data_IF_954025924025
#
_entry.id   IF_954025924025
#
_cell.length_a   1.000
_cell.length_b   1.000
_cell.length_c   1.000
_cell.angle_alpha   90.00
_cell.angle_beta   90.00
_cell.angle_gamma   90.00
#
_symmetry.space_group_name_H-M   'P 1'
#
loop_
_entity.id
_entity.type
_entity.pdbx_description
1 polymer ?
#
# COMPACT_ATOMS: atom_id res chain seq x y z
N UNK A 1 -0.64 -15.50 -30.27
CA UNK A 1 -0.20 -14.06 -29.80
C UNK A 1 1.69 -13.79 -28.72
N UNK A 2 2.02 -13.74 -29.21
CA UNK A 2 3.71 -13.72 -28.57
C UNK A 2 3.14 -12.44 -27.14
N UNK A 3 3.43 -13.10 -26.21
CA UNK A 3 2.97 -12.04 -24.98
C UNK A 3 4.53 -11.17 -25.11
N UNK A 4 4.50 -10.07 -25.63
CA UNK A 4 5.79 -9.27 -25.44
C UNK A 4 5.88 -9.13 -24.17
N UNK A 5 7.01 -9.87 -23.46
CA UNK A 5 7.49 -9.36 -22.53
C UNK A 5 7.81 -7.98 -22.36
N UNK A 6 6.51 -7.60 -21.31
CA UNK A 6 6.79 -6.24 -20.94
C UNK A 6 7.64 -5.88 -19.27
N UNK A 7 8.67 -5.54 -19.16
CA UNK A 7 9.14 -4.90 -18.27
C UNK A 7 8.51 -4.41 -17.18
N UNK A 8 8.28 -5.37 -15.87
CA UNK A 8 7.34 -4.55 -14.87
C UNK A 8 7.47 -3.63 -14.47
N UNK A 9 6.98 -3.00 -14.03
CA UNK A 9 6.74 -1.78 -12.75
C UNK A 9 8.37 -1.43 -12.09
N UNK A 10 8.20 -2.65 -11.43
CA UNK A 10 9.62 -2.21 -10.18
C UNK A 10 10.91 -1.80 -11.12
N UNK A 11 11.55 -2.56 -12.15
CA UNK A 11 12.58 -2.59 -13.05
C UNK A 11 12.70 -1.07 -13.52
N UNK A 12 11.67 -0.66 -14.30
CA UNK A 12 11.13 0.60 -14.58
C UNK A 12 11.31 1.94 -13.90
N UNK A 13 10.98 1.37 -12.53
CA UNK A 13 11.27 2.65 -11.23
C UNK A 13 12.67 2.69 -11.00
N UNK A 14 13.16 1.39 -11.03
CA UNK A 14 13.88 1.68 -10.52
C UNK A 14 15.48 2.26 -11.51
N UNK A 15 15.37 2.18 -13.08
CA UNK A 15 15.78 2.61 -14.01
C UNK A 15 15.26 4.24 -13.78
N UNK A 16 14.05 4.28 -13.69
CA UNK A 16 13.87 5.86 -13.41
C UNK A 16 14.72 6.59 -12.70
N UNK A 17 14.15 5.96 -10.99
CA UNK A 17 15.45 6.78 -9.79
C UNK A 17 16.88 6.90 -10.12
N UNK A 18 17.63 5.63 -11.05
CA UNK A 18 19.16 5.90 -10.98
C UNK A 18 19.48 7.06 -12.31
N UNK A 19 18.13 6.85 -13.21
CA UNK A 19 18.11 8.08 -14.51
C UNK A 19 18.13 9.24 -13.45
N UNK A 20 17.29 9.59 -13.08
CA UNK A 20 16.98 10.89 -12.22
C UNK A 20 18.17 11.08 -11.30
N UNK A 21 19.14 10.21 -10.82
CA UNK A 21 20.43 10.60 -9.86
C UNK A 21 21.32 10.88 -10.75
N UNK A 22 21.48 10.41 -11.50
CA UNK A 22 22.46 10.46 -12.76
C UNK A 22 22.62 11.93 -13.65
N UNK A 23 21.31 12.10 -14.57
CA UNK A 23 20.83 13.26 -14.89
C UNK A 23 20.73 14.55 -14.44
N UNK A 24 20.23 14.43 -13.13
CA UNK A 24 19.87 15.51 -12.14
C UNK A 24 21.29 16.33 -11.69
N UNK A 25 22.20 15.87 -12.18
CA UNK A 25 23.57 16.59 -12.21
C UNK A 25 24.15 17.35 -13.22
N UNK A 26 23.38 16.41 -14.60
CA UNK A 26 24.03 17.30 -15.98
C UNK A 26 22.96 18.02 -16.42
N UNK A 27 22.01 17.47 -16.42
CA UNK A 27 20.96 18.10 -17.33
C UNK A 27 20.75 19.50 -16.95
N UNK A 28 20.58 20.29 -18.19
CA UNK A 28 20.81 22.03 -18.34
C UNK A 28 19.53 22.47 -17.60
N UNK A 29 19.10 23.78 -16.98
CA UNK A 29 17.72 24.03 -16.20
C UNK A 29 16.78 23.81 -17.42
N UNK A 30 16.73 24.51 -18.57
CA UNK A 30 15.78 24.55 -19.68
C UNK A 30 14.99 23.02 -19.65
N UNK A 31 16.00 21.94 -19.40
CA UNK A 31 15.23 20.46 -19.92
C UNK A 31 14.67 19.99 -18.47
N UNK A 32 15.35 20.34 -16.92
CA UNK A 32 14.90 20.32 -16.06
C UNK A 32 13.63 20.55 -15.74
N UNK A 33 13.52 21.78 -15.82
CA UNK A 33 12.03 23.13 -16.04
C UNK A 33 10.71 22.03 -16.72
N UNK A 34 11.27 21.22 -17.94
CA UNK A 34 10.35 20.35 -19.01
C UNK A 34 9.82 18.98 -18.33
N UNK A 35 11.16 18.58 -17.46
CA UNK A 35 10.34 17.52 -16.38
C UNK A 35 9.17 17.98 -14.83
N UNK A 36 9.60 19.04 -14.76
CA UNK A 36 9.13 19.89 -13.38
C UNK A 36 7.93 20.17 -13.83
N UNK A 37 7.74 20.41 -15.14
CA UNK A 37 6.60 21.07 -15.83
C UNK A 37 5.33 19.67 -15.43
N UNK A 38 5.71 19.03 -16.79
CA UNK A 38 4.85 17.25 -16.62
C UNK A 38 4.94 16.74 -15.01
N UNK A 39 5.83 16.86 -14.36
CA UNK A 39 5.36 16.84 -12.84
C UNK A 39 4.24 17.30 -11.81
N UNK A 40 4.48 18.76 -12.65
CA UNK A 40 2.95 19.16 -11.88
C UNK A 40 2.11 19.14 -12.18
N UNK A 41 1.66 18.74 -13.24
CA UNK A 41 0.65 18.28 -14.16
C UNK A 41 -0.20 16.69 -13.76
N UNK A 42 0.75 16.52 -13.96
CA UNK A 42 0.83 15.05 -13.51
C UNK A 42 0.17 14.66 -12.00
N UNK A 43 1.05 15.41 -11.21
CA UNK A 43 0.61 15.73 -9.59
C UNK A 43 -0.29 16.37 -9.56
N UNK A 44 -0.98 17.29 -10.02
CA UNK A 44 -2.65 18.18 -10.34
C UNK A 44 -3.70 16.98 -10.58
N UNK A 45 -3.10 15.83 -11.80
CA UNK A 45 -4.01 14.78 -12.02
C UNK A 45 -4.09 13.78 -11.08
N UNK A 46 -3.04 13.24 -10.20
CA UNK A 46 -3.12 12.30 -9.21
C UNK A 46 -4.34 13.22 -7.49
N UNK A 47 -4.00 14.21 -7.81
CA UNK A 47 -4.37 14.88 -6.80
C UNK A 47 -5.95 15.01 -6.87
N UNK A 48 -6.39 15.44 -8.42
CA UNK A 48 -7.72 14.88 -8.82
C UNK A 48 -8.63 13.55 -9.21
N UNK A 49 -7.69 12.96 -8.88
CA UNK A 49 -8.49 11.23 -9.15
C UNK A 49 -8.00 10.92 -7.54
N UNK A 50 -7.34 11.10 -6.47
CA UNK A 50 -7.61 10.81 -5.45
C UNK A 50 -8.98 10.24 -4.49
N UNK A 51 -10.10 11.63 -4.61
CA UNK A 51 -10.89 11.60 -3.89
C UNK A 51 -12.37 10.51 -4.86
N UNK A 52 -12.02 10.11 -5.88
CA UNK A 52 -12.64 9.56 -7.44
C UNK A 52 -12.18 8.26 -6.91
N UNK A 53 -10.75 7.62 -6.50
CA UNK A 53 -10.46 6.34 -5.94
C UNK A 53 -11.36 5.81 -4.80
N UNK A 54 -11.10 7.36 -3.91
CA UNK A 54 -12.15 6.62 -2.75
C UNK A 54 -13.38 6.39 -3.09
N UNK A 55 -13.95 7.02 -3.83
CA UNK A 55 -15.84 6.77 -3.81
C UNK A 55 -15.61 5.50 -4.78
N UNK A 56 -14.49 5.00 -5.73
CA UNK A 56 -14.55 4.46 -6.68
C UNK A 56 -14.22 2.62 -6.30
N UNK A 57 -14.05 2.26 -5.07
CA UNK A 57 -12.91 1.55 -3.91
C UNK A 57 -13.66 1.03 -3.08
N UNK A 58 -13.83 2.44 -2.66
CA UNK A 58 -14.40 2.05 -1.17
C UNK A 58 -15.50 1.54 -1.15
N UNK A 59 -16.68 2.18 -1.65
CA UNK A 59 -18.11 2.29 -1.75
C UNK A 59 -18.99 1.11 -1.83
N UNK A 60 -18.13 -0.20 -3.48
CA UNK A 60 -18.07 -0.74 -3.72
C UNK A 60 -17.61 -1.99 -2.66
N UNK A 61 -16.70 -2.02 -1.74
CA UNK A 61 -16.15 -2.82 -1.26
C UNK A 61 -17.13 -2.85 0.15
N UNK A 62 -17.14 -1.89 0.74
CA UNK A 62 -18.52 -1.94 1.94
C UNK A 62 -19.67 -2.65 1.52
N UNK A 63 -20.03 -1.68 0.39
CA UNK A 63 -21.70 -2.44 -0.39
C UNK A 63 -21.23 -4.25 -0.01
N UNK A 64 -20.07 -4.85 -0.63
CA UNK A 64 -19.91 -5.95 -0.99
C UNK A 64 -20.04 -6.87 0.53
N UNK A 65 -19.32 -6.30 1.30
CA UNK A 65 -19.44 -6.71 2.98
C UNK A 65 -20.73 -7.37 3.86
N UNK A 66 -21.93 -6.17 3.56
CA UNK A 66 -23.14 -6.25 3.85
C UNK A 66 -24.09 -6.81 3.28
N UNK A 67 -23.34 -7.45 1.97
CA UNK A 67 -24.48 -8.24 1.16
C UNK A 67 -24.20 -10.30 1.81
N UNK A 68 -25.30 -10.41 2.64
CA UNK A 68 -25.28 -11.84 2.78
C UNK A 68 -24.10 -12.32 3.68
N UNK A 69 -23.09 -11.33 4.46
CA UNK A 69 -21.89 -11.49 4.99
C UNK A 69 -22.53 -12.18 6.17
N UNK A 70 -22.50 -13.93 6.26
CA UNK A 70 -22.44 -14.86 7.38
C UNK A 70 -21.22 -14.20 8.37
N UNK A 71 -21.27 -14.80 9.76
CA UNK A 71 -20.31 -14.19 10.63
C UNK A 71 -19.04 -14.68 10.22
N UNK A 72 -19.05 -15.51 9.07
CA UNK A 72 -17.57 -15.82 8.70
C UNK A 72 -17.03 -14.69 8.00
N UNK A 73 -17.39 -13.53 6.85
CA UNK A 73 -17.03 -12.43 6.36
C UNK A 73 -16.58 -11.56 7.63
N UNK A 74 -17.79 -11.65 8.29
CA UNK A 74 -17.40 -10.18 9.05
C UNK A 74 -16.01 -10.21 10.30
N UNK A 75 -16.16 -11.94 10.83
CA UNK A 75 -14.74 -12.01 11.40
C UNK A 75 -13.82 -11.82 10.49
N UNK A 76 -13.98 -11.94 9.14
CA UNK A 76 -12.30 -12.08 8.62
C UNK A 76 -12.41 -10.80 8.38
N UNK A 77 -12.98 -9.80 8.35
CA UNK A 77 -12.74 -8.44 7.99
C UNK A 77 -12.16 -8.10 8.78
N UNK A 78 -12.90 -8.13 10.39
CA UNK A 78 -12.21 -7.75 11.89
C UNK A 78 -10.97 -8.14 12.05
N UNK A 79 -10.59 -9.54 11.95
CA UNK A 79 -9.49 -10.15 11.87
C UNK A 79 -8.53 -9.26 10.83
N UNK A 80 -8.76 -8.85 9.59
CA UNK A 80 -7.86 -8.31 9.21
C UNK A 80 -7.62 -7.28 9.22
N UNK A 81 -8.80 -6.27 9.54
CA UNK A 81 -8.54 -4.95 9.76
C UNK A 81 -7.66 -4.80 11.02
N UNK A 82 -8.09 -5.39 12.63
CA UNK A 82 -7.05 -5.55 13.67
C UNK A 82 -5.55 -5.69 13.01
N UNK A 83 -5.20 -6.75 12.45
CA UNK A 83 -3.91 -6.94 12.06
C UNK A 83 -3.31 -5.72 11.51
N UNK A 84 -3.72 -5.64 10.58
CA UNK A 84 -3.46 -4.50 9.70
C UNK A 84 -3.26 -3.53 10.70
N UNK A 85 -3.75 -2.70 11.52
CA UNK A 85 -3.82 -1.60 12.61
C UNK A 85 -2.25 -1.89 13.38
N UNK A 86 -2.50 -3.35 13.85
CA UNK A 86 -1.39 -4.01 14.64
C UNK A 86 -0.24 -3.54 13.79
N UNK A 87 0.28 -4.09 12.69
CA UNK A 87 1.29 -3.91 11.71
C UNK A 87 1.70 -2.78 11.50
N UNK A 88 0.72 -1.68 10.87
CA UNK A 88 0.90 0.06 11.22
C UNK A 88 1.55 0.63 12.46
N UNK A 89 0.74 0.09 14.29
CA UNK A 89 1.34 0.51 14.98
C UNK A 89 2.83 -0.18 15.74
N UNK A 90 2.72 -1.56 15.04
CA UNK A 90 4.33 -2.03 15.19
C UNK A 90 5.13 -1.38 14.49
N UNK A 91 4.74 -0.91 13.17
CA UNK A 91 6.12 0.24 12.59
C UNK A 91 6.00 1.15 13.15
N UNK A 92 4.76 2.34 13.62
CA UNK A 92 5.61 3.29 14.14
C UNK A 92 6.05 3.36 15.65
N UNK A 93 5.90 2.42 16.33
CA UNK A 93 6.58 1.93 17.63
C UNK A 93 8.01 1.87 17.19
N UNK A 94 8.20 1.14 16.25
CA UNK A 94 9.94 0.55 15.99
C UNK A 94 10.48 1.95 15.76
N UNK A 95 9.64 2.56 14.31
CA UNK A 95 10.35 3.79 13.54
C UNK A 95 10.87 5.03 14.65
N UNK A 96 9.36 5.35 15.70
CA UNK A 96 9.95 5.75 16.44
C UNK A 96 10.92 6.13 17.28
N UNK A 97 11.51 4.85 17.82
CA UNK A 97 12.83 4.39 18.35
C UNK A 97 14.04 4.55 17.68
N UNK A 98 13.64 4.19 16.41
CA UNK A 98 14.98 3.61 15.50
C UNK A 98 15.15 5.06 14.40
N UNK A 99 14.22 5.40 14.17
CA UNK A 99 14.90 6.49 12.82
C UNK A 99 15.42 7.54 13.24
N UNK A 100 14.90 8.18 14.49
CA UNK A 100 15.92 9.25 14.67
C UNK A 100 17.16 9.05 14.84
N UNK A 101 17.44 8.01 15.23
CA UNK A 101 18.95 7.81 15.80
C UNK A 101 19.58 7.35 14.15
N UNK A 102 18.83 6.79 12.93
CA UNK A 102 19.21 6.64 11.81
C UNK A 102 19.44 7.65 10.84
N UNK A 103 18.42 8.66 11.02
CA UNK A 103 18.92 10.11 10.40
C UNK A 103 19.88 10.80 10.85
N UNK A 104 19.83 10.95 12.34
CA UNK A 104 21.27 11.87 12.62
C UNK A 104 22.37 11.32 12.27
N UNK A 105 22.39 9.72 11.82
CA UNK A 105 23.76 9.19 11.77
C UNK A 105 23.25 9.19 9.93
N UNK A 106 23.40 10.15 9.21
CA UNK A 106 23.21 10.37 7.90
C UNK A 106 23.17 11.65 7.87
N UNK A 107 22.77 12.75 8.47
CA UNK A 107 23.74 14.46 8.28
C UNK A 107 22.19 14.78 9.04
N UNK A 108 21.42 14.48 9.46
CA UNK A 108 19.96 14.77 10.21
C UNK A 108 19.03 15.82 8.82
N UNK A 109 18.31 16.38 9.45
CA UNK A 109 16.74 16.79 8.65
C UNK A 109 17.31 16.89 7.34
N UNK A 110 17.34 17.14 6.20
CA UNK A 110 16.79 17.28 4.56
C UNK A 110 17.89 18.72 4.80
N UNK A 111 18.77 18.80 3.69
CA UNK A 111 19.17 20.17 3.30
C UNK A 111 18.26 21.46 3.19
N UNK A 112 18.14 22.62 3.67
CA UNK A 112 17.13 23.68 3.29
C UNK A 112 16.97 23.98 2.06
N UNK A 113 15.99 23.94 0.87
CA UNK A 113 16.66 24.35 -0.29
C UNK A 113 16.75 26.33 -0.18
N UNK A 114 17.93 26.38 -1.04
CA UNK A 114 17.27 27.95 -1.42
C UNK A 114 16.53 28.50 -2.20
N UNK A 115 15.20 28.93 -1.77
CA UNK A 115 14.59 29.62 -2.46
C UNK A 115 14.80 30.04 -4.06
N UNK A 116 16.00 30.74 -4.20
CA UNK A 116 16.78 31.14 -5.46
C UNK A 116 17.17 30.18 -6.18
N UNK A 117 17.58 29.55 -5.88
CA UNK A 117 18.53 28.16 -6.63
C UNK A 117 17.41 27.26 -7.39
N UNK A 118 16.16 27.20 -6.82
CA UNK A 118 15.25 26.08 -6.78
C UNK A 118 14.89 26.16 -8.74
N UNK A 119 14.87 25.09 -8.96
CA UNK A 119 14.00 25.17 -10.94
C UNK A 119 12.88 25.00 -10.30
N UNK A 120 11.93 26.06 -11.05
CA UNK A 120 10.60 26.03 -11.15
C UNK A 120 10.15 25.82 -12.50
N UNK A 121 8.56 24.70 -12.75
CA UNK A 121 8.16 24.52 -13.69
C UNK A 121 8.06 25.55 -14.90
N UNK A 122 7.53 25.75 -16.15
CA UNK A 122 7.23 26.88 -16.75
C UNK A 122 6.35 27.07 -16.76
N UNK A 123 4.99 26.29 -16.41
CA UNK A 123 3.81 27.05 -15.91
C UNK A 123 3.05 25.56 -14.89
N UNK A 124 2.21 25.88 -14.10
CA UNK A 124 0.89 25.40 -13.65
C UNK A 124 -0.27 24.63 -14.11
N UNK A 125 -0.67 23.96 -14.08
CA UNK A 125 -2.41 23.90 -14.35
C UNK A 125 -3.09 23.61 -12.94
N UNK A 126 -4.07 24.24 -12.63
CA UNK A 126 -4.68 24.19 -11.49
C UNK A 126 -5.89 23.24 -11.83
N UNK A 127 -5.79 21.95 -11.58
CA UNK A 127 -7.00 20.80 -11.56
C UNK A 127 -7.70 20.77 -10.16
N UNK A 128 -8.60 21.29 -9.77
CA UNK A 128 -9.16 21.33 -7.92
C UNK A 128 -9.82 19.79 -7.84
N UNK A 129 -9.61 19.17 -7.23
CA UNK A 129 -11.05 17.72 -6.53
C UNK A 129 -11.70 18.34 -6.57
N UNK A 130 -12.72 17.44 -6.98
CA UNK A 130 -14.39 17.18 -7.39
C UNK A 130 -14.95 17.19 -5.89
N UNK A 131 -14.42 16.81 -4.75
CA UNK A 131 -14.91 17.09 -3.60
C UNK A 131 -13.37 16.40 -2.42
N UNK A 132 -13.04 17.32 -1.22
CA UNK A 132 -12.39 16.76 -0.62
C UNK A 132 -12.45 14.91 -0.07
N UNK A 133 -10.75 15.23 0.33
CA UNK A 133 -11.02 13.35 0.57
C UNK A 133 -11.87 12.82 1.73
N UNK A 134 -12.35 13.91 2.72
CA UNK A 134 -12.75 13.19 4.05
C UNK A 134 -14.07 13.27 3.86
N UNK A 135 -14.59 14.28 2.95
CA UNK A 135 -15.92 13.91 1.68
C UNK A 135 -16.15 12.79 1.22
N UNK A 136 -15.28 12.51 0.46
CA UNK A 136 -15.44 11.15 -0.20
C UNK A 136 -15.58 10.30 0.50
N UNK A 137 -14.98 9.94 1.61
CA UNK A 137 -14.65 8.64 2.41
C UNK A 137 -15.80 8.32 3.24
N UNK A 138 -16.79 9.69 3.58
CA UNK A 138 -17.74 9.90 4.21
C UNK A 138 -19.26 9.23 3.63
N UNK A 139 -19.15 10.41 2.21
CA UNK A 139 -20.13 9.70 0.92
C UNK A 139 -19.80 8.11 0.94
N UNK A 140 -18.68 7.44 0.80
CA UNK A 140 -18.53 6.00 0.34
C UNK A 140 -19.33 5.15 1.47
N UNK A 141 -19.09 5.74 2.94
CA UNK A 141 -19.12 4.97 4.22
C UNK A 141 -21.10 5.13 3.83
N UNK A 142 -21.44 6.24 3.80
CA UNK A 142 -23.16 5.97 3.60
C UNK A 142 -23.66 5.56 2.49
N UNK A 143 -23.32 5.84 1.46
CA UNK A 143 -23.35 5.04 0.02
C UNK A 143 -23.60 3.59 0.05
N UNK A 144 -21.92 3.02 0.84
CA UNK A 144 -21.67 1.75 0.39
C UNK A 144 -22.43 0.68 1.23
N UNK A 145 -22.93 1.32 3.29
CA UNK A 145 -24.31 0.59 3.84
C UNK A 145 -25.32 0.78 3.53
N UNK A 146 -25.72 1.33 2.89
CA UNK A 146 -27.26 2.17 2.44
C UNK A 146 -27.31 1.07 1.17
N UNK A 147 -26.37 1.01 -0.01
CA UNK A 147 -26.61 -0.37 -0.75
C UNK A 147 -26.40 -1.63 -0.19
N UNK A 148 -25.68 -1.90 0.69
CA UNK A 148 -25.62 -3.19 1.53
C UNK A 148 -27.29 -3.12 2.41
N UNK A 149 -27.63 -2.16 2.74
CA UNK A 149 -28.77 -2.84 3.62
C UNK A 149 -30.38 -2.58 2.94
N UNK A 150 -30.68 -1.71 1.95
CA UNK A 150 -31.48 -1.73 1.32
C UNK A 150 -31.57 -2.31 0.07
N UNK A 151 -30.98 -2.93 -0.28
CA UNK A 151 -30.12 -4.11 -1.58
C UNK A 151 -30.27 -3.01 -2.86
N UNK A 152 -30.08 -1.74 -2.89
CA UNK A 152 -30.25 -0.77 -3.82
C UNK A 152 -29.00 -1.64 -5.13
N UNK A 153 -29.77 -2.65 -6.05
CA UNK A 153 -28.76 -3.18 -6.67
C UNK A 153 -28.24 -1.88 -8.00
N UNK A 154 -29.35 -1.06 -8.08
CA UNK A 154 -28.71 -0.20 -9.37
C UNK A 154 -27.53 0.40 -9.36
N UNK A 155 -27.43 0.86 -8.04
CA UNK A 155 -26.27 2.01 -7.26
C UNK A 155 -25.25 0.66 -6.93
N UNK A 156 -25.44 -0.33 -6.54
CA UNK A 156 -24.39 -1.36 -6.60
C UNK A 156 -23.70 -1.64 -8.35
N UNK A 157 -24.35 -1.59 -9.13
CA UNK A 157 -23.45 -2.08 -10.51
C UNK A 157 -23.15 -0.74 -10.76
N UNK A 158 -23.70 0.33 -10.97
CA UNK A 158 -23.15 1.58 -11.07
C UNK A 158 -21.68 2.06 -10.47
N UNK A 159 -21.77 1.84 -9.27
CA UNK A 159 -20.63 1.67 -8.16
C UNK A 159 -19.74 0.76 -8.84
N UNK A 160 -19.59 -0.69 -9.10
CA UNK A 160 -19.21 -1.83 -9.23
C UNK A 160 -18.39 -1.30 -10.95
N UNK A 161 -19.23 -0.64 -11.94
CA UNK A 161 -18.82 0.19 -13.18
C UNK A 161 -17.40 1.07 -12.94
N UNK A 162 -17.97 1.85 -12.04
CA UNK A 162 -17.15 3.03 -12.13
C UNK A 162 -16.17 2.55 -11.15
N UNK A 163 -16.09 1.35 -10.32
CA UNK A 163 -14.61 0.78 -9.83
C UNK A 163 -14.04 0.55 -10.66
N UNK A 164 -14.83 -0.35 -11.96
CA UNK A 164 -13.73 -0.79 -13.26
C UNK A 164 -13.08 0.64 -13.81
N UNK A 165 -14.12 1.69 -14.22
CA UNK A 165 -13.07 2.95 -14.80
C UNK A 165 -12.16 3.38 -13.58
N UNK A 166 -12.21 3.48 -12.48
CA UNK A 166 -10.86 4.06 -11.80
C UNK A 166 -9.99 3.06 -12.11
N UNK A 167 -10.34 1.49 -12.10
CA UNK A 167 -9.02 0.24 -11.84
C UNK A 167 -8.05 0.50 -13.26
N UNK A 168 -9.04 0.97 -14.44
CA UNK A 168 -8.44 1.20 -15.86
C UNK A 168 -7.65 2.28 -15.60
N UNK A 169 -8.27 3.41 -15.16
CA UNK A 169 -7.23 4.77 -15.07
C UNK A 169 -5.76 4.83 -14.48
N UNK A 170 -6.04 4.06 -13.30
CA UNK A 170 -4.73 3.33 -12.40
C UNK A 170 -3.68 2.44 -13.37
N UNK A 171 -4.64 1.61 -14.01
CA UNK A 171 -4.02 0.70 -14.69
C UNK A 171 -2.85 1.20 -16.60
N UNK A 172 -3.94 2.21 -16.88
CA UNK A 172 -3.50 2.52 -18.34
C UNK A 172 -2.85 4.27 -17.96
N UNK A 173 -3.07 4.95 -17.45
CA UNK A 173 -2.95 6.58 -17.13
C UNK A 173 -1.91 6.04 -16.10
N UNK A 174 -1.88 6.31 -14.61
CA UNK A 174 -1.05 6.62 -13.55
C UNK A 174 -0.19 5.06 -13.83
N UNK A 175 -0.34 4.31 -13.80
CA UNK A 175 0.66 3.17 -14.15
C UNK A 175 2.13 3.66 -14.61
N UNK A 176 1.36 3.73 -15.95
CA UNK A 176 2.76 4.09 -17.07
C UNK A 176 3.13 4.87 -16.75
N UNK A 177 2.56 6.32 -16.63
CA UNK A 177 3.38 7.60 -16.14
C UNK A 177 4.37 7.78 -14.83
N UNK A 178 3.63 6.93 -13.83
CA UNK A 178 4.46 6.85 -12.64
C UNK A 178 5.86 6.64 -13.27
N UNK A 179 7.06 6.22 -13.57
CA UNK A 179 8.59 6.11 -13.88
C UNK A 179 8.63 6.98 -13.95
N UNK A 180 7.95 8.02 -14.99
CA UNK A 180 8.27 9.48 -15.72
C UNK A 180 8.25 10.69 -14.63
N UNK A 181 7.06 10.11 -13.87
CA UNK A 181 7.01 11.09 -12.77
C UNK A 181 8.52 11.15 -11.60
N UNK A 182 8.66 10.04 -11.25
CA UNK A 182 9.41 9.41 -10.46
C UNK A 182 11.19 9.86 -10.37
N UNK A 183 10.79 9.52 -12.14
CA UNK A 183 12.02 10.11 -12.38
C UNK A 183 12.45 11.87 -12.83
N UNK A 184 11.32 12.61 -12.88
CA UNK A 184 11.35 14.01 -12.34
C UNK A 184 11.78 14.25 -10.92
N UNK A 185 11.09 13.56 -10.25
CA UNK A 185 11.41 14.23 -8.55
C UNK A 185 12.83 13.89 -8.16
N UNK A 186 13.03 12.53 -8.53
CA UNK A 186 14.77 12.15 -8.41
C UNK A 186 15.54 13.33 -9.05
N UNK A 187 15.64 13.47 -9.96
CA UNK A 187 16.31 14.96 -11.01
C UNK A 187 15.95 15.56 -10.16
N UNK A 188 14.90 16.34 -9.27
CA UNK A 188 14.55 17.69 -8.94
C UNK A 188 15.49 17.56 -7.49
N UNK A 189 15.28 16.24 -6.80
CA UNK A 189 16.39 15.84 -5.72
C UNK A 189 17.34 15.88 -5.30
N UNK A 190 18.32 15.69 -6.94
CA UNK A 190 19.45 15.52 -7.10
C UNK A 190 20.02 16.91 -7.18
N UNK A 191 19.35 17.76 -8.29
CA UNK A 191 19.82 19.41 -8.84
C UNK A 191 19.86 20.05 -7.04
N UNK A 192 18.88 19.44 -6.03
CA UNK A 192 18.66 20.49 -5.28
C UNK A 192 19.45 19.65 -4.21
N UNK A 193 20.39 18.69 -4.17
CA UNK A 193 21.63 18.24 -3.51
C UNK A 193 20.15 17.66 -2.09
N UNK A 194 19.36 16.92 -2.21
CA UNK A 194 18.88 16.35 -1.21
C UNK A 194 18.74 14.53 -1.74
N UNK A 195 19.06 14.45 -2.59
CA UNK A 195 18.69 12.68 -3.48
C UNK A 195 19.76 11.93 -2.54
N UNK A 196 20.82 12.30 -1.91
CA UNK A 196 22.28 11.32 -1.33
C UNK A 196 21.57 11.31 -0.13
N UNK A 197 21.14 12.24 1.02
CA UNK A 197 20.68 11.75 2.42
C UNK A 197 19.57 11.33 2.26
N UNK A 198 18.40 11.30 1.32
CA UNK A 198 16.98 10.58 1.25
C UNK A 198 17.46 9.00 0.82
N UNK A 199 18.40 8.56 0.10
CA UNK A 199 18.84 7.83 -0.48
C UNK A 199 19.11 6.53 0.55
N UNK A 200 20.54 7.51 1.37
CA UNK A 200 21.15 6.66 2.83
C UNK A 200 19.85 6.75 3.80
N UNK A 201 19.30 7.10 4.01
CA UNK A 201 18.30 7.04 5.28
C UNK A 201 17.26 5.93 4.80
N UNK A 202 16.91 6.06 3.50
CA UNK A 202 16.13 5.12 3.29
C UNK A 202 16.42 3.57 2.77
N UNK A 203 17.91 3.28 2.53
CA UNK A 203 18.40 2.00 2.54
C UNK A 203 18.32 1.52 3.52
N UNK A 204 18.61 2.18 4.92
CA UNK A 204 18.22 1.60 5.91
C UNK A 204 17.09 1.08 6.58
N UNK A 205 16.26 2.98 6.53
CA UNK A 205 14.94 2.34 6.88
C UNK A 205 14.44 1.11 6.15
N UNK A 206 14.58 0.65 4.82
CA UNK A 206 14.30 -0.55 4.01
C UNK A 206 14.59 -1.90 4.99
N UNK A 207 15.77 -1.75 5.73
CA UNK A 207 16.40 -3.02 6.59
C UNK A 207 15.40 -3.10 7.58
N UNK A 208 15.43 -1.77 8.40
CA UNK A 208 13.71 -2.12 9.40
C UNK A 208 12.71 -2.25 8.71
N UNK A 209 12.15 -2.33 7.96
CA UNK A 209 10.91 -2.45 6.93
C UNK A 209 11.33 -4.15 6.91
N UNK A 210 12.36 -4.49 6.42
CA UNK A 210 12.05 -6.13 6.03
C UNK A 210 12.36 -6.69 7.07
N UNK A 211 12.86 -6.41 8.51
CA UNK A 211 13.20 -7.18 9.49
C UNK A 211 11.47 -7.25 10.25
N UNK A 212 10.73 -5.79 9.87
CA UNK A 212 9.37 -6.04 10.54
C UNK A 212 8.38 -6.88 9.89
N UNK A 213 8.97 -6.74 8.55
CA UNK A 213 8.11 -7.88 7.71
C UNK A 213 7.83 -9.23 8.78
N UNK A 214 9.30 -9.87 8.49
CA UNK A 214 9.91 -10.82 9.53
C UNK A 214 9.46 -11.29 10.65
N UNK A 215 9.28 -9.81 11.70
CA UNK A 215 8.65 -10.14 13.03
C UNK A 215 7.17 -10.10 12.90
N UNK A 216 5.79 -9.70 11.80
CA UNK A 216 4.71 -9.75 12.24
C UNK A 216 4.31 -10.81 11.52
N UNK A 217 5.24 -11.67 10.48
CA UNK A 217 4.81 -12.99 10.38
C UNK A 217 5.38 -13.92 11.37
N UNK A 218 6.03 -13.76 12.26
CA UNK A 218 6.23 -14.63 13.06
C UNK A 218 5.20 -14.42 13.99
N UNK A 219 4.99 -13.37 14.40
CA UNK A 219 3.69 -13.17 15.45
C UNK A 219 2.41 -13.43 14.75
N UNK A 220 2.05 -13.13 13.68
CA UNK A 220 0.67 -13.94 13.28
C UNK A 220 0.76 -15.85 13.32
N UNK A 221 1.61 -15.74 13.01
CA UNK A 221 1.50 -17.42 12.76
C UNK A 221 1.77 -18.08 14.23
N UNK A 222 2.51 -17.37 15.36
CA UNK A 222 2.88 -17.43 16.78
C UNK A 222 1.26 -18.05 17.43
N UNK A 223 0.55 -16.59 16.86
CA UNK A 223 -1.38 -16.69 17.21
C UNK A 223 -1.91 -17.80 16.68
N UNK A 224 -1.49 -17.77 15.24
CA UNK A 224 -2.44 -18.94 14.66
C UNK A 224 -1.66 -20.75 15.04
N UNK A 225 -0.43 -20.61 15.38
CA UNK A 225 -0.28 -21.94 15.80
C UNK A 225 -1.08 -22.21 17.44
N UNK A 226 -1.24 -20.93 17.82
CA UNK A 226 -1.24 -21.33 19.56
C UNK A 226 -2.75 -21.61 19.32
N UNK A 227 -3.66 -20.98 18.82
CA UNK A 227 -4.96 -21.05 18.42
C UNK A 227 -5.12 -23.09 17.98
N UNK A 228 -4.62 -22.90 17.36
CA UNK A 228 -4.17 -24.31 16.80
C UNK A 228 -3.91 -25.98 17.48
N UNK A 229 -3.41 -25.14 18.08
CA UNK A 229 -1.93 -26.14 18.64
C UNK A 229 -1.01 -26.76 17.81
N UNK A 230 -0.51 -26.29 17.07
CA UNK A 230 0.73 -26.16 16.12
C UNK A 230 1.46 -25.83 16.10
N UNK A 231 2.68 -25.97 15.36
CA UNK A 231 4.08 -25.79 15.49
C UNK A 231 3.91 -24.57 14.68
N UNK A 232 4.06 -22.98 14.93
CA UNK A 232 3.87 -21.56 13.94
C UNK A 232 5.28 -22.07 13.11
N UNK A 233 6.18 -22.42 13.74
CA UNK A 233 7.47 -22.09 12.36
C UNK A 233 7.29 -23.35 11.38
N UNK A 234 6.57 -24.65 11.48
CA UNK A 234 5.96 -25.54 10.59
C UNK A 234 5.08 -24.83 9.80
N UNK A 235 4.01 -24.37 10.16
CA UNK A 235 3.01 -23.38 9.60
C UNK A 235 3.42 -22.42 8.61
N UNK A 236 4.32 -21.28 9.35
CA UNK A 236 4.95 -20.26 8.05
C UNK A 236 5.76 -21.09 7.37
N UNK A 237 6.42 -21.91 7.61
CA UNK A 237 7.32 -22.76 6.34
C UNK A 237 6.57 -23.02 5.13
N UNK A 238 4.97 -23.91 5.81
CA UNK A 238 4.35 -24.12 4.39
C UNK A 238 3.83 -23.00 3.56
N UNK A 239 3.87 -21.92 3.59
CA UNK A 239 3.25 -20.88 3.31
C UNK A 239 4.61 -20.33 2.30
N UNK A 240 6.12 -20.59 2.49
CA UNK A 240 6.96 -19.75 1.89
C UNK A 240 7.40 -20.14 0.24
N UNK A 241 6.16 -20.84 -0.26
CA UNK A 241 5.91 -20.86 -1.85
C UNK A 241 4.97 -19.77 -2.60
N UNK A 242 4.05 -19.79 -0.94
CA UNK A 242 3.13 -18.24 -2.07
C UNK A 242 3.77 -17.32 -1.15
N UNK A 243 5.06 -16.86 -0.60
CA UNK A 243 5.78 -15.49 -0.11
C UNK A 243 6.50 -15.73 -1.46
N UNK A 244 7.26 -16.65 -1.70
CA UNK A 244 8.21 -16.26 -3.35
C UNK A 244 7.50 -15.86 -4.36
N UNK A 245 6.02 -16.56 -4.56
CA UNK A 245 5.15 -16.23 -5.79
C UNK A 245 4.74 -14.87 -5.78
N UNK A 246 4.10 -14.39 -4.46
CA UNK A 246 3.96 -13.35 -4.05
C UNK A 246 5.26 -12.05 -4.72
N UNK A 247 6.12 -12.33 -4.37
CA UNK A 247 7.62 -11.67 -4.55
C UNK A 247 8.07 -11.31 -6.10
N UNK A 248 7.94 -12.30 -6.78
CA UNK A 248 8.16 -12.44 -8.05
C UNK A 248 6.83 -11.57 -8.87
N UNK A 249 5.82 -11.89 -8.53
CA UNK A 249 4.44 -10.99 -9.17
C UNK A 249 3.98 -9.85 -8.51
N UNK A 250 4.51 -9.30 -7.47
CA UNK A 250 3.89 -8.29 -6.65
C UNK A 250 2.33 -8.01 -6.70
N UNK A 251 1.74 -9.21 -6.96
CA UNK A 251 0.43 -9.32 -7.00
C UNK A 251 -0.54 -10.21 -6.40
N UNK A 252 -0.92 -10.02 -4.89
CA UNK A 252 -2.00 -10.37 -3.94
C UNK A 252 -3.04 -11.84 -4.93
N UNK A 253 -3.59 -10.93 -5.98
CA UNK A 253 -5.09 -11.56 -6.61
C UNK A 253 -3.83 -12.76 -7.73
N UNK A 254 -2.57 -12.16 -8.39
CA UNK A 254 -2.20 -13.35 -8.94
C UNK A 254 -1.69 -14.25 -8.35
N UNK A 255 -1.47 -14.39 -6.82
CA UNK A 255 -0.71 -15.52 -5.80
C UNK A 255 -1.78 -16.22 -5.20
N UNK A 256 -3.39 -16.26 -5.44
CA UNK A 256 -4.42 -16.56 -4.78
C UNK A 256 -4.08 -18.30 -5.27
N UNK A 257 -3.73 -18.71 -6.31
CA UNK A 257 -3.75 -19.91 -6.68
C UNK A 257 -2.86 -21.15 -5.79
N UNK A 258 -1.58 -20.25 -5.67
CA UNK A 258 -0.80 -20.97 -4.75
C UNK A 258 -1.07 -20.66 -3.40
N UNK A 259 -1.39 -19.29 -3.00
CA UNK A 259 -1.64 -19.04 -1.70
C UNK A 259 -2.48 -20.36 -0.69
N UNK A 260 -3.57 -20.50 -1.87
CA UNK A 260 -4.88 -21.82 -1.63
C UNK A 260 -4.38 -23.19 -1.32
N UNK A 261 -3.36 -23.29 -2.25
CA UNK A 261 -3.12 -24.97 -1.91
C UNK A 261 -2.07 -24.88 -0.97
N UNK A 262 -1.11 -23.61 -0.69
CA UNK A 262 -0.13 -23.89 0.55
C UNK A 262 -1.05 -23.98 1.91
N UNK A 263 -2.11 -23.11 2.02
CA UNK A 263 -3.53 -23.11 3.35
C UNK A 263 -3.80 -24.18 3.21
N UNK A 264 -4.27 -24.67 2.37
CA UNK A 264 -4.53 -26.06 2.40
C UNK A 264 -3.81 -27.37 2.90
N UNK A 265 -2.57 -27.50 2.86
CA UNK A 265 -1.20 -28.04 3.19
C UNK A 265 -1.46 -27.55 4.85
N UNK A 266 -1.72 -26.72 4.76
CA UNK A 266 -1.69 -26.35 6.75
C UNK A 266 -2.88 -26.52 7.21
N UNK A 267 -3.92 -27.67 6.99
CA UNK A 267 -4.92 -28.48 7.42
C UNK A 267 -6.27 -27.32 7.16
N UNK A 268 -6.31 -26.18 6.32
CA UNK A 268 -7.58 -25.90 6.04
C UNK A 268 -8.34 -26.42 5.35
N UNK A 269 -9.71 -26.52 5.38
CA UNK A 269 -10.61 -26.65 5.07
C UNK A 269 -10.76 -26.37 3.51
N UNK A 270 -10.99 -26.72 2.29
CA UNK A 270 -11.37 -26.50 1.00
C UNK A 270 -12.24 -25.12 0.82
N UNK A 271 -13.96 -25.02 1.46
CA UNK A 271 -14.58 -24.77 1.75
C UNK A 271 -14.26 -22.72 2.65
N UNK A 272 -13.18 -23.21 3.47
CA UNK A 272 -12.99 -22.08 4.12
C UNK A 272 -11.72 -21.39 3.69
N UNK A 273 -10.47 -22.62 3.02
CA UNK A 273 -9.33 -21.57 2.29
C UNK A 273 -10.10 -20.65 1.11
N UNK A 274 -11.20 -21.62 0.83
CA UNK A 274 -11.73 -20.91 -1.20
C UNK A 274 -12.58 -19.38 -0.70
N UNK A 275 -12.94 -19.16 1.03
CA UNK A 275 -13.84 -17.97 0.79
C UNK A 275 -12.85 -16.99 1.33
N UNK A 276 -11.74 -17.38 2.30
CA UNK A 276 -10.68 -16.83 3.25
C UNK A 276 -9.42 -15.81 2.31
N UNK A 277 -8.83 -16.92 1.58
CA UNK A 277 -7.65 -16.48 0.91
C UNK A 277 -8.18 -15.46 -0.35
N UNK A 278 -9.16 -15.51 -1.22
CA UNK A 278 -10.01 -14.73 -1.86
C UNK A 278 -10.15 -13.30 -1.44
N UNK A 279 -10.76 -13.39 -0.27
CA UNK A 279 -11.21 -11.92 0.27
C UNK A 279 -10.15 -11.09 0.67
N UNK A 280 -9.02 -12.33 1.82
CA UNK A 280 -8.11 -11.67 2.42
C UNK A 280 -7.37 -11.03 1.40
N UNK A 281 -6.84 -11.01 -0.41
CA UNK A 281 -5.77 -10.97 -0.98
C UNK A 281 -5.92 -9.59 -1.59
N UNK A 282 -7.45 -9.06 -0.95
CA UNK A 282 -7.82 -7.59 -1.25
C UNK A 282 -8.16 -6.40 0.25
N UNK A 283 -8.56 -7.60 1.10
CA UNK A 283 -8.70 -6.30 2.07
C UNK A 283 -7.95 -6.82 3.64
N UNK A 284 -6.82 -7.55 3.47
CA UNK A 284 -5.50 -7.94 4.26
C UNK A 284 -4.59 -7.47 3.48
N UNK A 285 -3.96 -6.36 4.54
CA UNK A 285 -2.58 -5.39 3.72
C UNK A 285 -2.01 -5.30 4.69
N UNK A 286 -1.08 -6.06 5.91
CA UNK A 286 -0.79 -5.62 6.83
C UNK A 286 0.58 -4.96 6.71
N UNK A 287 1.56 -5.87 5.77
CA UNK A 287 2.99 -5.43 5.12
C UNK A 287 2.64 -4.12 4.53
N UNK A 288 1.72 -4.11 3.71
CA UNK A 288 1.83 -2.53 3.05
C UNK A 288 1.55 -1.16 4.11
N UNK A 289 0.43 -1.74 5.02
CA UNK A 289 0.13 -0.93 6.00
C UNK A 289 1.72 -0.40 6.69
N UNK A 290 2.08 -1.77 7.23
CA UNK A 290 2.96 -1.24 7.85
C UNK A 290 4.42 -0.50 6.81
N UNK A 291 4.46 -0.65 5.67
CA UNK A 291 5.67 0.20 5.17
C UNK A 291 5.41 1.39 4.53
N UNK A 292 3.84 1.59 4.96
CA UNK A 292 3.88 2.85 4.33
C UNK A 292 3.66 3.88 5.50
N UNK A 293 3.37 3.11 6.94
CA UNK A 293 3.72 3.87 8.12
C UNK A 293 4.88 4.21 8.31
N UNK A 294 6.17 3.48 8.19
CA UNK A 294 7.43 3.48 8.27
C UNK A 294 8.28 4.97 7.24
N UNK A 295 7.35 4.36 6.06
CA UNK A 295 8.17 5.55 4.96
C UNK A 295 7.39 7.10 5.28
N UNK A 296 6.00 6.62 5.76
CA UNK A 296 5.55 8.54 6.23
C UNK A 296 6.10 8.72 7.53
N UNK A 297 6.40 8.10 8.30
CA UNK A 297 7.15 8.65 9.57
C UNK A 297 8.28 9.34 9.14
N UNK A 298 9.35 8.48 8.47
CA UNK A 298 10.51 9.10 7.96
C UNK A 298 10.54 10.08 7.19
N UNK A 299 9.80 10.21 6.51
CA UNK A 299 9.61 11.66 6.07
C UNK A 299 9.19 12.80 6.50
N UNK A 300 8.25 12.42 7.68
CA UNK A 300 7.60 13.52 8.49
C UNK A 300 9.01 14.11 9.33
N UNK A 301 10.14 13.16 9.55
CA UNK A 301 10.87 13.27 10.42
C UNK A 301 12.07 13.86 9.90
N UNK A 302 11.80 13.77 8.54
CA UNK A 302 13.18 14.26 7.47
C UNK A 302 12.75 15.59 6.98
N UNK A 303 11.34 15.89 7.24
CA UNK A 303 10.83 17.50 6.67
C UNK A 303 10.39 18.19 8.12
N UNK A 304 10.42 18.07 9.39
CA UNK A 304 9.95 18.55 10.15
C UNK A 304 8.72 18.75 10.19
N UNK A 305 8.02 17.26 9.74
CA UNK A 305 6.33 17.67 9.75
C UNK A 305 5.83 17.27 10.94
N UNK A 306 4.36 17.05 11.41
CA UNK A 306 4.31 16.28 12.61
C UNK A 306 4.09 14.99 12.41
N UNK A 307 4.35 14.36 14.16
CA UNK A 307 4.49 12.69 14.16
C UNK A 307 4.32 12.41 15.31
N UNK A 308 3.62 13.30 15.68
CA UNK A 308 3.55 12.56 17.28
C UNK A 308 2.32 11.61 16.91
N UNK A 309 2.46 11.02 18.65
CA UNK A 309 1.55 9.65 18.63
C UNK A 309 -0.07 9.34 18.09
N UNK A 310 -1.12 10.82 18.58
CA UNK A 310 -2.29 11.01 18.23
C UNK A 310 -2.55 11.08 16.89
N UNK A 311 -1.62 11.90 16.18
CA UNK A 311 -1.97 11.86 14.26
C UNK A 311 -1.72 10.60 14.02
N UNK A 312 -0.27 10.03 14.39
CA UNK A 312 -0.50 8.76 13.96
C UNK A 312 -1.31 7.53 13.58
N UNK A 313 -1.56 7.54 15.16
CA UNK A 313 -3.08 6.52 15.56
C UNK A 313 -4.12 6.95 14.24
N UNK A 314 -4.43 8.07 14.76
CA UNK A 314 -5.68 8.66 13.48
C UNK A 314 -5.15 8.14 12.00
N UNK A 315 -3.82 8.65 11.50
CA UNK A 315 -3.47 8.19 10.24
C UNK A 315 -3.27 6.52 10.39
N UNK A 316 -3.06 5.89 10.69
CA UNK A 316 -3.20 4.22 10.57
C UNK A 316 -4.61 3.42 10.76
N UNK A 317 -5.60 4.05 11.91
CA UNK A 317 -6.98 3.71 11.68
C UNK A 317 -7.60 4.30 10.39
N UNK A 318 -6.95 5.38 9.83
CA UNK A 318 -7.73 5.86 8.54
C UNK A 318 -7.22 4.93 7.53
N UNK A 319 -5.47 4.51 7.28
CA UNK A 319 -5.20 3.98 6.34
C UNK A 319 -5.50 2.50 6.46
N UNK A 320 -6.04 1.97 7.69
CA UNK A 320 -6.41 0.37 7.60
C UNK A 320 -7.73 0.46 7.16
N UNK A 321 -8.70 1.04 6.79
CA UNK A 321 -9.76 1.32 6.26
C UNK A 321 -9.69 1.51 5.24
N UNK A 322 -8.82 2.04 4.85
CA UNK A 322 -8.85 2.23 3.23
C UNK A 322 -8.08 1.12 2.37
N UNK A 323 -7.52 0.79 3.19
CA UNK A 323 -6.41 -0.59 2.68
C UNK A 323 -7.54 -1.82 2.62
N UNK A 324 -8.82 -2.05 3.37
CA UNK A 324 -9.97 -2.61 2.77
C UNK A 324 -10.30 -2.65 1.64
N UNK A 325 -10.24 -1.54 1.03
CA UNK A 325 -10.57 -1.09 -0.34
C UNK A 325 -9.68 -1.10 -1.38
N UNK A 326 -8.22 -1.24 -1.18
CA UNK A 326 -7.48 -0.60 -1.76
C UNK A 326 -7.19 -2.06 -2.91
N UNK A 327 -6.89 -1.90 -4.32
CA UNK A 327 -6.79 -2.31 -5.61
C UNK A 327 -5.65 -4.04 -5.29
N UNK A 328 -6.12 -5.11 -5.48
CA UNK A 328 -4.78 -6.17 -5.40
C UNK A 328 -3.66 -6.02 -6.41
N UNK A 329 -3.68 -5.17 -7.13
CA UNK A 329 -2.73 -4.83 -8.12
C UNK A 329 -1.05 -3.69 -7.70
N UNK A 330 -0.12 -4.12 -8.53
CA UNK A 330 1.03 -3.54 -8.15
C UNK A 330 1.16 -2.34 -8.18
N UNK A 331 1.01 -1.32 -6.95
CA UNK A 331 1.33 -0.24 -6.63
C UNK A 331 -0.25 0.64 -6.00
N UNK A 332 -1.32 0.07 -5.84
CA UNK A 332 -2.92 -0.23 -5.87
C UNK A 332 -2.86 0.04 -4.58
N UNK A 333 -2.01 0.09 -3.56
CA UNK A 333 -2.20 0.24 -1.88
C UNK A 333 -1.68 1.86 -1.92
N UNK A 334 -0.24 2.25 -2.58
CA UNK A 334 0.31 3.31 -2.33
C UNK A 334 -0.77 4.13 -2.88
N UNK A 335 -1.57 4.10 -3.98
CA UNK A 335 -2.77 5.04 -5.00
C UNK A 335 -3.69 4.70 -3.91
N UNK A 336 -4.51 4.38 -3.37
CA UNK A 336 -5.34 4.56 -2.13
C UNK A 336 -4.78 5.25 -0.93
N UNK A 337 -3.51 5.08 -0.58
CA UNK A 337 -3.16 5.95 0.90
C UNK A 337 -2.79 7.10 0.64
N UNK A 338 -2.45 7.62 -0.91
CA UNK A 338 -1.93 9.53 -0.72
C UNK A 338 -3.34 10.32 -0.30
N UNK A 339 -4.35 9.87 -0.06
CA UNK A 339 -5.70 10.08 0.23
C UNK A 339 -5.11 10.35 1.58
N UNK A 340 -4.84 9.74 2.48
CA UNK A 340 -4.50 10.06 4.32
C UNK A 340 -3.31 10.95 4.59
N UNK A 341 -2.34 10.73 3.77
CA UNK A 341 -0.75 10.91 3.50
C UNK A 341 -1.28 12.31 3.47
N UNK A 342 -2.08 12.81 2.57
CA UNK A 342 -2.02 14.10 2.40
C UNK A 342 -3.26 14.91 3.22
N UNK A 343 -4.41 14.16 3.58
CA UNK A 343 -5.21 14.83 4.34
C UNK A 343 -4.73 15.16 5.78
N UNK A 344 -4.07 14.00 5.93
CA UNK A 344 -3.65 13.50 7.50
C UNK A 344 -2.48 14.35 8.10
N UNK A 345 -1.26 13.90 7.10
CA UNK A 345 -0.46 14.32 7.52
C UNK A 345 0.36 15.55 6.71
N UNK A 346 -0.32 15.79 5.86
CA UNK A 346 -0.05 17.44 5.24
C UNK A 346 0.56 17.18 4.26
N UNK A 347 0.90 15.73 3.77
CA UNK A 347 1.68 15.71 2.36
C UNK A 347 1.32 16.10 1.44
N UNK A 348 2.80 17.52 1.02
CA UNK A 348 2.87 17.80 -0.29
C UNK A 348 3.39 16.95 -1.69
N UNK A 349 2.59 17.57 -2.69
CA UNK A 349 3.50 16.72 -3.84
C UNK A 349 4.61 16.03 -4.30
N UNK A 350 5.66 16.03 -3.49
CA UNK A 350 7.13 16.26 -3.73
C UNK A 350 7.12 14.87 -2.80
N UNK A 351 6.31 15.16 -1.13
CA UNK A 351 6.54 14.21 -0.35
C UNK A 351 5.31 12.73 -0.83
N UNK A 352 4.60 13.32 -1.39
CA UNK A 352 3.73 11.97 -1.57
C UNK A 352 4.43 11.15 -3.09
N UNK A 353 5.15 11.91 -3.93
CA UNK A 353 5.97 11.41 -5.36
C UNK A 353 6.82 10.63 -4.14
N UNK A 354 7.49 10.61 -3.48
CA UNK A 354 8.46 9.68 -2.86
C UNK A 354 8.34 9.04 -2.17
N UNK A 355 6.97 9.22 -1.54
CA UNK A 355 6.53 7.92 -1.01
C UNK A 355 6.32 6.64 -1.72
N UNK A 356 5.39 7.25 -3.43
CA UNK A 356 5.07 6.66 -4.22
C UNK A 356 6.03 5.69 -4.95
N UNK A 357 7.23 6.40 -5.00
CA UNK A 357 8.68 5.78 -5.29
C UNK A 357 9.39 4.48 -4.53
N UNK A 358 9.00 5.47 -3.12
CA UNK A 358 10.13 4.19 -2.09
C UNK A 358 8.39 3.04 -1.84
N UNK A 359 7.42 3.43 -2.07
CA UNK A 359 6.54 1.83 -1.87
C UNK A 359 6.57 0.92 -2.64
N UNK A 360 6.87 1.54 -4.24
CA UNK A 360 6.95 0.55 -5.19
C UNK A 360 8.03 -0.24 -5.17
N UNK A 361 9.10 0.44 -4.41
CA UNK A 361 10.75 -0.53 -4.80
C UNK A 361 10.76 -1.85 -3.71
N UNK A 362 9.59 -1.52 -2.82
CA UNK A 362 9.21 -2.47 -1.52
C UNK A 362 8.02 -3.54 -2.01
N UNK A 363 7.69 -3.01 -3.05
CA UNK A 363 6.25 -3.36 -3.08
C UNK A 363 5.72 -4.98 -3.29
N UNK A 364 6.79 -5.74 -3.76
CA UNK A 364 7.34 -7.11 -3.85
C UNK A 364 6.80 -7.43 -2.38
N UNK A 365 8.11 -7.05 -1.29
CA UNK A 365 7.97 -7.49 -0.43
C UNK A 365 6.97 -7.37 0.96
N UNK A 366 5.85 -6.32 0.43
CA UNK A 366 4.74 -6.31 1.39
C UNK A 366 3.44 -6.79 0.68
N UNK A 367 3.96 -7.31 -0.58
CA UNK A 367 2.55 -8.00 -0.73
C UNK A 367 2.81 -9.53 -0.72
N UNK A 368 3.97 -9.96 -0.14
CA UNK A 368 4.82 -11.26 -0.06
C UNK A 368 4.31 -11.76 1.21
N UNK A 369 4.72 -10.46 2.54
CA UNK A 369 4.53 -10.27 3.42
C UNK A 369 2.22 -10.38 3.90
N UNK A 370 1.64 -9.87 3.08
CA UNK A 370 0.15 -9.91 3.08
C UNK A 370 -0.05 -11.16 2.37
N UNK A 371 0.24 -11.70 1.72
CA UNK A 371 -0.27 -13.20 1.10
C UNK A 371 0.03 -14.63 2.06
N UNK A 372 1.32 -13.75 3.06
CA UNK A 372 1.58 -15.19 3.72
C UNK A 372 0.79 -14.72 4.95
N UNK A 373 0.64 -13.73 5.30
CA UNK A 373 -0.67 -13.44 6.55
C UNK A 373 -2.01 -14.08 6.00
N UNK A 374 -2.20 -13.69 5.28
CA UNK A 374 -3.88 -14.74 5.02
C UNK A 374 -3.70 -15.87 4.72
N UNK A 375 -2.99 -16.75 4.58
CA UNK A 375 -2.87 -18.03 4.99
C UNK A 375 -3.37 -18.24 7.04
N UNK A 376 -2.65 -17.62 7.80
CA UNK A 376 -2.37 -17.25 8.92
C UNK A 376 -3.99 -16.99 9.51
N UNK A 377 -4.71 -15.88 8.97
CA UNK A 377 -6.10 -15.90 8.94
C UNK A 377 -6.71 -16.69 8.57
N UNK A 378 -6.73 -17.32 7.37
CA UNK A 378 -7.14 -19.16 6.65
C UNK A 378 -7.40 -19.86 8.29
N UNK A 379 -6.00 -20.06 8.80
CA UNK A 379 -5.84 -20.80 9.70
C UNK A 379 -6.72 -20.32 11.00
N UNK A 380 -6.43 -19.37 11.73
CA UNK A 380 -7.37 -18.74 12.51
C UNK A 380 -9.09 -19.11 12.42
N UNK A 381 -9.50 -18.96 11.29
CA UNK A 381 -10.68 -18.58 10.91
C UNK A 381 -11.15 -20.34 10.56
N UNK A 382 -10.48 -21.60 10.23
CA UNK A 382 -10.56 -22.50 10.15
C UNK A 382 -11.44 -23.32 10.94
N UNK A 383 -10.37 -22.70 12.43
CA UNK A 383 -10.54 -23.13 13.70
C UNK A 383 -11.76 -23.23 14.31
N UNK A 384 -12.69 -21.80 13.98
CA UNK A 384 -13.24 -21.27 14.43
C UNK A 384 -15.22 -22.00 13.55
N UNK A 385 -14.91 -21.85 12.15
CA UNK A 385 -16.14 -22.07 11.26
C UNK A 385 -16.02 -23.37 10.38
N UNK A 386 -14.24 -24.24 10.43
CA UNK A 386 -13.98 -25.42 9.26
C UNK A 386 -15.16 -26.15 9.91
N UNK A 387 -15.89 -27.13 9.11
CA UNK A 387 -16.53 -28.46 9.68
C UNK A 387 -15.49 -29.18 10.24
N UNK A 388 -15.55 -29.89 11.39
CA UNK A 388 -14.97 -30.85 11.81
C UNK A 388 -14.64 -31.90 10.79
N UNK A 389 -13.04 -32.03 9.55
CA UNK A 389 -13.13 -33.54 9.17
C UNK A 389 -12.84 -34.51 10.68
N UNK A 390 -14.23 -35.15 10.16
CA UNK A 390 -14.14 -36.49 11.28
C UNK A 390 -12.70 -37.31 10.12
N UNK A 391 -11.50 -37.51 11.06
CA UNK A 391 -10.27 -37.97 11.13
C UNK A 391 -10.55 -39.66 11.21
N UNK A 392 -11.15 -39.85 9.50
CA UNK A 392 -11.52 -41.66 9.80
C UNK A 392 -9.95 -42.25 9.66
N UNK A 393 -9.16 -42.21 11.06
CA UNK A 393 -8.10 -43.21 11.52
C UNK A 393 -8.41 -44.49 10.81
#
# INVERSE_FOLDING_TARGET
MQKKNRIGLLPRVIIAILLGLFLGYYLPDPAGRAFLTFNSIFSQFLGFMIPLIIIGLVTPAIAGIGKGAGKLLIVTVIIAYVDTILAGGLSYGAGTWLFPSMIASTGGSMPQIDKATELAPYFTINIPAMVDVMSSLVFSFIAGLSIAHYGLRTMENLFNEFKTIIEKVIEKAIIPLLPLYIFGVFLSMTHNGQARQVLLVFSQIIIVILVLHVLILIYEFCIAGAIVKRNPFRLLWNMLPAYLTALGTSSSAATIPVTLKQTEKNNVSNEVAGFVVPLCATIHLSGSAMKITACALTICLLTGLPHDPGLFIYFILMLSIIMVAAPGVPGGAIMAALAPLSSILGFNQEEQALMIALYIAMDSFGTACNVTGDGAIAIVINKFFGKKQLIHL
#
